data_IF_077449180141
#
_entry.id   IF_077449180141
#
_cell.length_a   1.000
_cell.length_b   1.000
_cell.length_c   1.000
_cell.angle_alpha   90.00
_cell.angle_beta   90.00
_cell.angle_gamma   90.00
#
_symmetry.space_group_name_H-M   'P 1'
#
loop_
_entity.id
_entity.type
_entity.pdbx_description
1 polymer ?
#
# COMPACT_ATOMS: atom_id res chain seq x y z
N UNK A 1 17.35 -18.28 -3.97
CA UNK A 1 17.58 -17.29 -3.39
C UNK A 1 15.65 -17.45 -2.63
N UNK A 2 15.58 -16.90 -1.46
CA UNK A 2 14.33 -17.05 -0.99
C UNK A 2 13.22 -16.13 -1.24
N UNK A 3 12.57 -15.51 -1.65
CA UNK A 3 11.56 -14.30 -2.19
C UNK A 3 11.34 -13.64 -0.73
N UNK A 4 10.78 -12.51 -1.06
CA UNK A 4 10.88 -11.45 0.16
C UNK A 4 9.56 -11.00 -0.53
N UNK A 5 8.81 -10.29 0.55
CA UNK A 5 7.65 -9.85 0.42
C UNK A 5 7.87 -7.70 0.32
N UNK A 6 7.29 -7.35 -0.90
CA UNK A 6 6.98 -6.11 -0.85
C UNK A 6 5.69 -5.29 -0.94
N UNK A 7 5.76 -4.12 -0.23
CA UNK A 7 4.50 -3.59 -0.48
C UNK A 7 4.50 -2.15 -1.07
N UNK A 8 3.39 -2.16 -2.19
CA UNK A 8 3.45 -0.97 -2.89
C UNK A 8 2.39 -0.18 -2.31
N UNK A 9 2.77 1.36 -1.78
CA UNK A 9 2.25 2.58 -1.78
C UNK A 9 1.77 3.55 -2.88
N UNK A 10 0.84 4.61 -2.44
CA UNK A 10 0.53 6.00 -3.56
C UNK A 10 0.77 7.06 -2.96
N UNK A 11 0.72 8.14 -3.30
CA UNK A 11 0.54 9.38 -2.93
C UNK A 11 -0.98 9.27 -3.14
N UNK A 12 -1.41 9.18 -3.63
CA UNK A 12 -2.94 9.43 -3.66
C UNK A 12 -4.44 9.60 -2.78
N UNK A 13 -3.72 8.88 -1.61
CA UNK A 13 -4.31 8.94 -0.39
C UNK A 13 -4.58 9.98 0.30
N UNK A 14 -6.10 9.96 0.63
CA UNK A 14 -6.59 11.53 1.60
C UNK A 14 -7.51 10.25 2.64
N UNK A 15 -7.52 11.02 3.84
CA UNK A 15 -8.82 10.73 4.63
C UNK A 15 -9.42 11.72 5.41
N UNK A 16 -10.72 11.42 5.38
CA UNK A 16 -11.59 12.21 6.62
C UNK A 16 -10.62 12.52 7.98
N UNK A 17 -10.44 13.48 8.85
CA UNK A 17 -10.28 13.40 10.24
C UNK A 17 -11.38 13.53 11.07
N UNK A 18 -12.46 13.49 10.66
CA UNK A 18 -13.55 13.72 11.20
C UNK A 18 -14.73 13.68 10.10
N UNK A 19 -16.01 13.05 10.58
CA UNK A 19 -17.30 12.91 10.04
C UNK A 19 -17.75 14.07 9.76
N UNK A 20 -17.75 15.12 10.23
CA UNK A 20 -18.38 16.81 10.16
C UNK A 20 -17.73 17.26 9.20
N UNK A 21 -16.91 16.84 8.17
CA UNK A 21 -16.04 17.37 6.88
C UNK A 21 -16.78 16.65 5.38
N UNK A 22 -16.48 17.85 4.91
CA UNK A 22 -17.55 17.52 3.52
C UNK A 22 -16.59 17.29 2.49
N UNK A 23 -14.88 17.61 2.39
CA UNK A 23 -14.03 17.16 2.04
C UNK A 23 -12.32 16.57 2.63
N UNK A 24 -11.80 15.64 2.60
CA UNK A 24 -11.07 14.76 3.44
C UNK A 24 -9.50 16.02 3.61
N UNK A 25 -9.04 16.05 4.58
CA UNK A 25 -8.50 16.64 5.07
C UNK A 25 -7.06 16.68 5.67
N UNK A 26 -6.86 15.21 5.51
CA UNK A 26 -5.67 14.64 5.74
C UNK A 26 -4.52 13.61 4.69
N UNK A 27 -3.79 14.23 4.24
CA UNK A 27 -2.55 13.49 3.28
C UNK A 27 -2.52 11.93 4.04
N UNK A 28 -2.52 10.85 3.55
CA UNK A 28 -1.74 9.67 3.41
C UNK A 28 -1.30 9.22 2.29
N UNK A 29 -0.35 7.92 2.40
CA UNK A 29 -0.05 6.84 1.84
C UNK A 29 -1.22 5.72 1.69
N UNK A 30 -1.46 5.88 0.46
CA UNK A 30 -2.08 4.56 0.15
C UNK A 30 -1.76 3.24 -0.04
N UNK A 31 -2.07 2.14 0.30
CA UNK A 31 -1.72 0.57 0.28
C UNK A 31 -2.40 0.32 -1.03
N UNK A 32 -1.74 0.20 -2.43
CA UNK A 32 -2.55 -0.60 -3.42
C UNK A 32 -2.19 -1.96 -3.59
N UNK A 33 -1.04 -2.72 -3.12
CA UNK A 33 -0.83 -4.10 -2.47
C UNK A 33 0.46 -4.93 -2.26
N UNK A 34 0.34 -5.91 -2.55
CA UNK A 34 1.59 -6.69 -1.89
C UNK A 34 2.18 -7.50 -3.26
N UNK A 35 3.39 -7.54 -3.83
CA UNK A 35 3.37 -8.42 -4.56
C UNK A 35 5.44 -9.24 -3.85
N UNK A 36 5.98 -10.53 -4.04
CA UNK A 36 6.74 -11.05 -4.01
C UNK A 36 7.54 -11.73 -5.10
N UNK A 37 8.95 -11.40 -4.80
CA UNK A 37 10.01 -11.23 -5.23
C UNK A 37 11.34 -11.59 -5.03
N UNK A 38 12.63 -12.17 -5.46
CA UNK A 38 13.73 -11.80 -5.24
C UNK A 38 14.66 -10.52 -4.86
N UNK A 39 13.69 -9.72 -5.72
CA UNK A 39 14.15 -8.38 -5.72
C UNK A 39 12.89 -6.98 -6.23
N UNK A 40 12.76 -5.73 -6.10
CA UNK A 40 11.96 -4.96 -6.14
C UNK A 40 10.89 -5.10 -7.34
N UNK A 41 11.97 -5.30 -8.66
CA UNK A 41 11.53 -5.52 -10.32
C UNK A 41 10.46 -7.11 -10.17
N UNK A 42 11.01 -8.28 -9.74
CA UNK A 42 10.18 -8.82 -9.47
C UNK A 42 8.92 -9.51 -8.68
N UNK A 43 9.03 -8.21 -7.44
CA UNK A 43 7.77 -8.12 -6.81
C UNK A 43 6.90 -6.98 -7.48
N UNK A 44 7.16 -6.19 -8.03
CA UNK A 44 6.54 -5.16 -8.78
C UNK A 44 5.38 -6.30 -9.94
N UNK A 45 5.75 -7.28 -10.93
CA UNK A 45 5.85 -7.84 -11.58
C UNK A 45 4.37 -8.78 -11.31
N UNK A 46 4.80 -9.49 -9.92
CA UNK A 46 3.76 -10.19 -9.30
C UNK A 46 2.75 -9.09 -8.78
N UNK A 47 2.96 -8.06 -7.92
CA UNK A 47 2.05 -7.17 -7.99
C UNK A 47 0.90 -6.85 -8.95
N UNK A 48 1.15 -6.60 -9.98
CA UNK A 48 0.62 -6.23 -11.04
C UNK A 48 -0.14 -7.40 -11.41
N UNK A 49 0.29 -8.52 -11.70
CA UNK A 49 -0.39 -9.94 -12.03
C UNK A 49 -1.36 -10.36 -10.72
N UNK A 50 -1.52 -9.41 -9.94
CA UNK A 50 -2.48 -9.95 -8.65
C UNK A 50 -3.67 -8.81 -8.59
N UNK A 51 -2.96 -7.67 -9.06
CA UNK A 51 -3.57 -6.29 -9.09
C UNK A 51 -3.88 -5.35 -10.23
N UNK A 52 -4.54 -6.09 -11.28
CA UNK A 52 -4.66 -6.03 -12.92
C UNK A 52 -5.48 -4.30 -12.50
N UNK A 53 -6.75 -3.85 -11.75
CA UNK A 53 -6.99 -2.77 -11.17
C UNK A 53 -6.47 -1.74 -11.25
N UNK A 54 -5.22 -2.06 -10.76
CA UNK A 54 -4.07 -0.93 -10.27
C UNK A 54 -3.81 -0.02 -11.95
N UNK A 55 -3.83 -1.00 -12.77
CA UNK A 55 -3.62 -0.32 -14.26
C UNK A 55 -5.18 0.28 -14.84
N UNK A 56 -6.03 -0.09 -14.10
CA UNK A 56 -7.18 0.61 -14.80
C UNK A 56 -7.71 2.07 -14.35
N UNK A 57 -6.50 2.05 -13.30
CA UNK A 57 -7.09 3.32 -12.27
C UNK A 57 -5.88 4.49 -13.01
N UNK A 58 -5.79 5.68 -12.43
CA UNK A 58 -5.32 6.32 -12.67
C UNK A 58 -3.84 7.03 -11.51
N UNK A 59 -3.52 5.97 -11.06
CA UNK A 59 -2.25 6.22 -10.23
C UNK A 59 -1.27 6.24 -11.44
N UNK A 60 -0.40 7.69 -10.93
CA UNK A 60 1.14 7.55 -12.04
C UNK A 60 2.10 6.47 -11.47
N UNK A 61 2.27 6.82 -9.87
CA UNK A 61 3.49 6.34 -9.42
C UNK A 61 3.13 5.56 -8.08
N UNK A 62 3.97 4.88 -8.02
CA UNK A 62 3.82 3.85 -6.47
C UNK A 62 5.28 3.21 -5.71
N UNK A 63 5.23 3.55 -5.00
CA UNK A 63 6.42 2.91 -3.99
C UNK A 63 6.65 1.93 -3.86
N UNK A 64 8.29 1.23 -3.52
CA UNK A 64 8.16 -0.12 -3.29
C UNK A 64 8.96 -0.15 -1.80
N UNK A 65 8.30 -1.00 -0.89
CA UNK A 65 9.06 -0.90 0.39
C UNK A 65 8.84 -2.61 0.61
N UNK A 66 10.16 -2.85 0.63
CA UNK A 66 10.55 -4.80 1.14
C UNK A 66 10.36 -4.50 2.98
N UNK A 67 9.11 -5.25 3.09
CA UNK A 67 8.77 -5.66 4.48
C UNK A 67 8.83 -6.91 5.16
N UNK A 68 8.96 -7.11 6.03
CA UNK A 68 9.43 -8.95 6.72
C UNK A 68 7.84 -8.93 7.09
N UNK A 69 6.87 -8.96 7.32
CA UNK A 69 5.79 -9.73 7.47
C UNK A 69 4.52 -8.58 7.33
N UNK A 70 3.16 -8.97 6.64
CA UNK A 70 2.20 -8.75 6.35
C UNK A 70 2.04 -7.60 7.23
N UNK A 71 1.48 -6.37 6.76
CA UNK A 71 1.35 -5.41 7.78
C UNK A 71 -0.12 -5.85 9.00
N UNK A 72 -1.08 -6.23 8.49
CA UNK A 72 -2.26 -6.70 9.10
C UNK A 72 -2.04 -7.58 9.82
N UNK A 73 -1.29 -8.23 10.45
CA UNK A 73 -0.73 -8.92 11.09
C UNK A 73 0.13 -8.59 12.29
N UNK A 74 0.14 -7.58 12.40
CA UNK A 74 1.37 -6.60 13.52
C UNK A 74 0.40 -6.21 14.60
N UNK A 75 0.98 -5.75 15.61
CA UNK A 75 0.50 -5.09 16.58
C UNK A 75 -0.13 -4.19 16.34
N UNK A 76 -1.25 -4.14 17.35
CA UNK A 76 -2.77 -3.03 17.02
C UNK A 76 -2.25 -1.64 18.10
N UNK A 77 -1.83 -0.39 18.16
CA UNK A 77 -2.35 0.27 19.52
C UNK A 77 -3.54 1.07 18.99
N UNK A 78 -4.18 1.14 20.22
CA UNK A 78 -5.52 2.04 20.58
C UNK A 78 -5.13 3.27 20.50
N UNK A 79 -5.71 4.54 19.69
CA UNK A 79 -5.46 5.79 20.34
C UNK A 79 -6.52 6.48 20.99
N UNK A 80 -7.99 5.72 21.37
CA UNK A 80 -8.97 6.04 22.06
C UNK A 80 -8.73 5.17 23.44
N UNK A 81 -8.58 5.72 24.32
CA UNK A 81 -8.09 5.45 25.99
C UNK A 81 -9.29 4.70 26.50
#
# INVERSE_FOLDING_TARGET
>A
MKKKLFLFVTFDGVTFSSDELDEPDVDNLQVLGYGEGLDEDEAFKDFLAQNQWVLEKRFEEAICVEIKNRIYKRKVFSLKD
#
